data_IF_738108500050
#
_entry.id   IF_738108500050
#
_cell.length_a   1.000
_cell.length_b   1.000
_cell.length_c   1.000
_cell.angle_alpha   90.00
_cell.angle_beta   90.00
_cell.angle_gamma   90.00
#
_symmetry.space_group_name_H-M   'P 1'
#
loop_
_entity.id
_entity.type
_entity.pdbx_description
1 polymer ?
#
# COMPACT_ATOMS: atom_id res chain seq x y z
N UNK A 1 -43.06 5.61 -3.81
CA UNK A 1 -41.41 5.44 -4.64
C UNK A 1 -41.48 5.58 -5.60
N UNK A 2 -40.95 6.41 -6.05
CA UNK A 2 -40.62 6.44 -8.45
C UNK A 2 -39.75 5.12 -8.29
N UNK A 3 -40.22 4.45 -9.13
CA UNK A 3 -39.35 3.43 -8.99
C UNK A 3 -37.70 3.77 -9.79
N UNK A 4 -36.93 4.79 -10.14
CA UNK A 4 -36.28 5.48 -10.51
C UNK A 4 -35.42 5.97 -9.72
N UNK A 5 -36.15 6.71 -8.27
CA UNK A 5 -35.56 7.08 -7.27
C UNK A 5 -34.76 5.93 -6.47
N UNK A 6 -35.76 4.68 -6.56
CA UNK A 6 -35.29 3.47 -6.00
C UNK A 6 -34.15 2.98 -6.30
N UNK A 7 -33.76 2.93 -7.95
CA UNK A 7 -32.57 2.24 -8.54
C UNK A 7 -31.59 3.05 -7.95
N UNK A 8 -31.48 4.40 -8.11
CA UNK A 8 -30.69 5.19 -7.91
C UNK A 8 -30.28 5.26 -6.00
N UNK A 9 -30.74 5.29 -5.46
CA UNK A 9 -30.41 4.80 -4.14
C UNK A 9 -29.70 3.80 -3.72
N UNK A 10 -30.27 2.95 -3.93
CA UNK A 10 -29.70 1.16 -4.27
C UNK A 10 -28.52 1.23 -4.92
N UNK A 11 -28.12 1.96 -5.76
CA UNK A 11 -26.34 2.52 -6.79
C UNK A 11 -25.96 3.18 -5.89
N UNK A 12 -26.22 4.28 -5.01
CA UNK A 12 -25.61 4.82 -4.21
C UNK A 12 -24.83 4.31 -2.83
N UNK A 13 -26.24 2.93 -2.32
CA UNK A 13 -25.67 2.65 -1.07
C UNK A 13 -24.74 1.25 -1.75
N UNK A 14 -24.47 0.64 -2.65
CA UNK A 14 -23.53 0.09 -3.48
C UNK A 14 -22.52 0.77 -3.23
N UNK A 15 -21.99 2.20 -3.86
CA UNK A 15 -21.19 2.91 -3.82
C UNK A 15 -20.75 2.73 -2.59
N UNK A 16 -21.06 3.63 -1.51
CA UNK A 16 -20.82 3.06 -0.24
C UNK A 16 -20.30 1.98 0.22
N UNK A 17 -21.19 1.42 0.21
CA UNK A 17 -20.76 -0.22 0.62
C UNK A 17 -19.27 -0.85 0.04
N UNK A 18 -18.74 -0.57 -1.34
CA UNK A 18 -17.66 -0.76 -1.74
C UNK A 18 -16.73 0.43 -1.76
N UNK A 19 -16.70 1.70 -0.68
CA UNK A 19 -15.94 2.64 -0.18
C UNK A 19 -15.47 2.31 0.83
N UNK A 20 -16.50 1.69 1.44
CA UNK A 20 -16.00 0.97 3.17
C UNK A 20 -15.40 -0.60 2.91
N UNK A 21 -15.56 -0.97 2.28
CA UNK A 21 -14.52 -2.66 1.89
C UNK A 21 -13.26 -1.99 1.36
N UNK A 22 -13.11 -1.46 0.23
CA UNK A 22 -12.14 -0.75 0.03
C UNK A 22 -11.11 -0.22 1.30
N UNK A 23 -11.21 0.47 2.48
CA UNK A 23 -10.62 1.26 3.49
C UNK A 23 -10.54 -0.16 4.21
N UNK A 24 -11.46 -0.41 4.50
CA UNK A 24 -10.86 -1.94 5.30
C UNK A 24 -9.85 -2.84 4.56
N UNK A 25 -10.14 -2.70 3.22
CA UNK A 25 -8.77 -3.68 2.67
C UNK A 25 -7.33 -3.53 2.53
N UNK A 26 -7.58 -1.73 2.85
CA UNK A 26 -6.26 -0.59 2.72
C UNK A 26 -5.36 -1.62 4.59
N UNK A 27 -6.00 -1.09 5.52
CA UNK A 27 -5.77 -1.31 6.43
C UNK A 27 -5.00 -3.12 7.00
N UNK A 28 -6.15 -4.06 6.18
CA UNK A 28 -5.52 -5.45 6.26
C UNK A 28 -3.83 -5.53 5.64
N UNK A 29 -3.96 -4.64 4.66
CA UNK A 29 -2.50 -4.80 3.41
C UNK A 29 -1.54 -3.98 4.43
N UNK A 30 -2.08 -3.32 4.87
CA UNK A 30 -1.35 -2.40 5.71
C UNK A 30 -0.37 -3.28 7.30
N UNK A 31 -1.21 -3.65 7.61
CA UNK A 31 -1.27 -5.12 8.83
C UNK A 31 -0.06 -6.01 8.60
N UNK A 32 -0.73 -6.19 7.08
CA UNK A 32 0.12 -7.37 6.75
C UNK A 32 1.33 -7.25 6.25
N UNK A 33 1.72 -6.24 5.78
CA UNK A 33 2.96 -5.42 5.33
C UNK A 33 3.65 -4.82 6.29
N UNK A 34 3.27 -4.65 7.83
CA UNK A 34 4.46 -4.35 8.84
C UNK A 34 4.84 -5.82 9.06
N UNK A 35 3.32 -7.15 9.91
CA UNK A 35 4.14 -8.28 9.94
C UNK A 35 5.37 -8.60 9.21
N UNK A 36 4.81 -8.42 7.46
CA UNK A 36 6.08 -9.46 6.77
C UNK A 36 7.68 -8.09 7.13
N UNK A 37 7.70 -6.90 6.92
CA UNK A 37 8.79 -6.25 7.53
C UNK A 37 9.38 -6.42 8.82
N UNK A 38 8.18 -7.04 9.87
CA UNK A 38 9.19 -7.00 11.24
C UNK A 38 9.66 -8.81 10.77
N UNK A 39 9.54 -9.48 10.18
CA UNK A 39 9.91 -10.74 10.09
C UNK A 39 11.13 -10.69 8.76
N UNK A 40 11.16 -10.20 8.23
CA UNK A 40 12.23 -9.65 7.01
C UNK A 40 13.83 -8.61 8.36
N UNK A 41 13.27 -8.01 8.78
CA UNK A 41 13.74 -7.41 9.78
C UNK A 41 14.57 -7.92 11.10
N UNK A 42 13.68 -8.58 12.01
CA UNK A 42 13.94 -10.33 12.46
C UNK A 42 15.06 -10.93 11.96
N UNK A 43 14.69 -12.18 10.55
CA UNK A 43 15.79 -12.81 9.84
C UNK A 43 16.96 -11.69 9.74
N UNK A 44 17.20 -10.52 9.44
CA UNK A 44 18.84 -9.76 9.09
C UNK A 44 19.26 -9.95 10.07
N UNK A 45 18.45 -9.35 11.16
CA UNK A 45 18.95 -9.20 12.67
C UNK A 45 19.38 -10.49 12.88
N UNK A 46 19.25 -11.66 13.01
CA UNK A 46 19.74 -13.04 13.43
C UNK A 46 20.93 -13.26 12.25
N UNK A 47 20.98 -12.93 10.88
CA UNK A 47 21.99 -13.51 9.73
C UNK A 47 23.41 -12.15 10.57
N UNK A 48 23.08 -11.24 10.92
CA UNK A 48 24.09 -10.57 11.42
C UNK A 48 24.70 -10.83 12.68
N UNK A 49 23.95 -10.96 13.43
CA UNK A 49 24.31 -11.65 15.02
C UNK A 49 25.10 -12.93 14.36
N UNK A 50 24.74 -14.21 13.57
CA UNK A 50 25.55 -15.14 13.54
C UNK A 50 26.73 -14.77 12.90
N UNK A 51 26.92 -13.90 11.49
CA UNK A 51 28.10 -13.70 11.31
C UNK A 51 29.12 -13.15 12.35
N UNK A 52 28.82 -12.45 13.24
CA UNK A 52 29.61 -11.64 14.36
C UNK A 52 29.99 -12.49 15.16
N UNK A 53 28.86 -13.53 15.29
CA UNK A 53 29.56 -14.91 16.30
C UNK A 53 30.59 -15.90 15.58
N UNK A 54 30.72 -15.45 14.49
CA UNK A 54 31.54 -16.41 13.33
C UNK A 54 30.89 -17.65 13.45
N UNK A 55 29.56 -17.53 13.83
CA UNK A 55 28.93 -19.47 13.31
C UNK A 55 28.48 -19.32 12.14
N UNK A 56 28.51 -18.55 11.34
CA UNK A 56 28.49 -18.50 9.66
C UNK A 56 29.54 -17.89 9.07
N UNK A 57 29.88 -18.50 7.70
CA UNK A 57 30.85 -18.22 6.73
C UNK A 57 30.36 -16.71 6.20
N UNK A 58 31.47 -15.46 6.16
CA UNK A 58 31.10 -14.55 5.14
C UNK A 58 30.11 -14.28 3.81
N UNK A 59 30.43 -15.44 3.16
CA UNK A 59 30.22 -15.52 1.51
C UNK A 59 28.50 -15.86 2.26
N UNK A 60 28.09 -16.76 3.18
CA UNK A 60 26.68 -17.09 3.29
C UNK A 60 25.96 -15.91 4.20
N UNK A 61 26.61 -15.33 5.08
CA UNK A 61 26.05 -13.96 5.73
C UNK A 61 25.54 -12.89 4.53
N UNK A 62 26.56 -12.10 3.49
CA UNK A 62 26.37 -12.05 2.57
C UNK A 62 25.07 -12.37 1.23
N UNK A 63 25.18 -13.82 0.93
CA UNK A 63 24.27 -14.20 0.17
C UNK A 63 23.31 -14.42 0.74
N UNK A 64 22.46 -14.58 2.27
CA UNK A 64 21.52 -14.57 2.70
C UNK A 64 20.74 -13.30 2.68
N UNK A 65 22.07 -12.40 3.34
CA UNK A 65 21.49 -10.37 2.79
C UNK A 65 20.82 -9.89 1.81
N UNK A 66 21.68 -10.49 1.04
CA UNK A 66 20.92 -10.20 -0.69
C UNK A 66 19.87 -10.58 -1.12
N UNK A 67 19.35 -11.96 -0.61
CA UNK A 67 18.40 -13.10 -0.96
C UNK A 67 17.39 -11.86 0.13
N UNK A 68 17.49 -11.72 1.50
CA UNK A 68 16.09 -10.83 2.12
C UNK A 68 16.02 -9.36 2.00
N UNK A 69 17.45 -8.86 0.97
CA UNK A 69 17.21 -7.70 0.28
C UNK A 69 16.47 -7.73 -0.62
N UNK A 70 16.01 -8.65 -1.55
CA UNK A 70 15.53 -9.14 -2.69
C UNK A 70 14.04 -9.47 -2.49
N UNK A 71 13.78 -10.00 -1.35
CA UNK A 71 12.33 -10.45 -0.71
C UNK A 71 11.65 -8.78 -0.30
N UNK A 72 12.77 -7.93 0.95
CA UNK A 72 12.17 -6.56 1.13
C UNK A 72 11.50 -5.86 -0.44
N UNK A 73 12.38 -6.00 -1.06
CA UNK A 73 11.81 -5.28 -2.80
C UNK A 73 10.56 -5.56 -3.48
N UNK A 74 10.52 -6.91 -3.37
CA UNK A 74 9.42 -7.83 -3.82
C UNK A 74 8.29 -7.67 -3.32
N UNK A 75 8.12 -7.57 -1.58
CA UNK A 75 7.38 -7.32 -0.61
C UNK A 75 6.96 -5.76 -0.94
N UNK A 76 7.55 -5.07 -0.55
CA UNK A 76 7.27 -3.57 -0.42
C UNK A 76 7.09 -3.02 -1.86
N UNK A 77 7.37 -3.53 -2.98
CA UNK A 77 6.71 -3.20 -4.89
C UNK A 77 5.46 -4.01 -4.73
N UNK A 78 5.19 -4.65 -3.76
CA UNK A 78 3.93 -5.39 -4.36
C UNK A 78 2.94 -4.69 -3.37
N UNK A 79 3.20 -4.94 -2.45
CA UNK A 79 2.17 -3.66 -1.52
C UNK A 79 2.12 -2.25 -2.04
N UNK A 80 2.56 -1.76 -2.26
CA UNK A 80 3.04 -0.65 -3.16
C UNK A 80 1.94 -0.85 -4.52
N UNK A 81 2.07 -1.60 -5.17
CA UNK A 81 1.06 -2.04 -6.04
C UNK A 81 -0.43 -2.05 -6.01
N UNK A 82 -0.61 -2.98 -4.65
CA UNK A 82 -1.60 -2.90 -4.34
C UNK A 82 -2.71 -1.84 -3.85
N UNK A 83 -2.26 -0.54 -3.08
CA UNK A 83 -2.08 0.60 -2.63
C UNK A 83 -2.85 1.54 -3.48
N UNK A 84 -1.68 1.35 -4.83
CA UNK A 84 -2.03 2.62 -6.13
C UNK A 84 -3.56 1.65 -6.55
N UNK A 85 -3.78 0.44 -6.71
CA UNK A 85 -4.72 -0.15 -6.77
C UNK A 85 -5.49 0.38 -6.33
N UNK A 86 -5.61 0.43 -4.70
CA UNK A 86 -7.07 1.05 -4.46
C UNK A 86 -7.43 2.40 -4.21
N UNK A 87 -6.16 3.11 -4.60
CA UNK A 87 -6.41 4.66 -5.20
C UNK A 87 -6.98 5.22 -6.70
N UNK A 88 -6.59 3.71 -7.11
CA UNK A 88 -7.27 3.88 -8.82
C UNK A 88 -9.12 3.28 -8.84
N UNK A 89 -9.15 2.61 -7.61
CA UNK A 89 -10.62 2.03 -7.48
C UNK A 89 -11.29 3.01 -6.98
N UNK A 90 -10.58 3.90 -5.73
CA UNK A 90 -11.31 5.15 -5.55
C UNK A 90 -11.86 6.34 -6.48
N UNK A 91 -10.92 6.60 -7.33
CA UNK A 91 -10.83 7.80 -8.08
C UNK A 91 -11.75 7.02 -9.22
N UNK A 92 -12.46 6.05 -9.57
CA UNK A 92 -13.21 5.73 -10.19
C UNK A 92 -15.12 5.49 -9.97
N UNK A 93 -14.81 4.76 -8.36
CA UNK A 93 -15.93 5.32 -7.43
C UNK A 93 -16.45 6.74 -7.30
N UNK A 94 -15.08 7.78 -6.63
CA UNK A 94 -15.73 8.98 -7.40
C UNK A 94 -16.41 9.27 -8.32
N UNK A 95 -15.75 9.50 -9.34
CA UNK A 95 -16.29 9.12 -10.41
C UNK A 95 -18.05 9.03 -10.86
N UNK A 96 -18.09 8.08 -10.52
CA UNK A 96 -19.21 7.31 -10.34
C UNK A 96 -20.42 7.70 -9.48
N UNK A 97 -19.90 8.20 -8.30
CA UNK A 97 -20.92 9.04 -7.72
C UNK A 97 -20.82 10.65 -7.76
N UNK A 98 -19.99 11.23 -8.57
CA UNK A 98 -20.35 12.90 -9.16
C UNK A 98 -21.61 12.08 -10.67
N UNK A 99 -21.62 11.22 -11.10
CA UNK A 99 -22.68 10.91 -12.20
C UNK A 99 -23.98 10.30 -11.29
N UNK A 100 -24.23 10.40 -10.27
CA UNK A 100 -25.10 9.84 -9.72
C UNK A 100 -25.55 11.27 -8.91
N UNK A 101 -25.15 11.88 -8.77
CA UNK A 101 -25.10 13.20 -7.58
C UNK A 101 -25.39 13.87 -8.75
N UNK A 102 -25.25 14.27 -9.68
CA UNK A 102 -25.43 15.24 -11.29
C UNK A 102 -27.33 14.66 -11.82
N UNK A 103 -27.28 13.51 -11.39
CA UNK A 103 -28.73 12.70 -11.52
C UNK A 103 -29.63 12.89 -10.66
N UNK A 104 -29.66 13.43 -9.64
CA UNK A 104 -30.42 13.30 -8.24
C UNK A 104 -30.90 15.37 -8.27
N UNK A 105 -29.51 15.63 -8.32
CA UNK A 105 -29.45 17.11 -7.92
C UNK A 105 -29.53 18.28 -8.71
N UNK A 106 -29.19 18.00 -10.28
CA UNK A 106 -28.78 19.02 -11.14
C UNK A 106 -27.84 19.39 -10.89
N UNK A 107 -26.57 19.64 -9.95
CA UNK A 107 -26.05 19.86 -9.56
C UNK A 107 -24.61 19.63 -9.50
N UNK A 108 -23.36 19.89 -10.48
CA UNK A 108 -22.80 18.94 -10.71
C UNK A 108 -21.52 19.72 -9.35
N UNK A 109 -20.97 18.79 -8.50
CA UNK A 109 -19.88 18.93 -7.69
C UNK A 109 -18.87 19.01 -8.71
N UNK A 110 -17.52 19.76 -8.15
CA UNK A 110 -16.47 20.03 -8.50
C UNK A 110 -15.60 19.28 -9.10
N UNK A 111 -15.40 18.65 -10.47
CA UNK A 111 -14.80 17.93 -11.30
C UNK A 111 -13.64 16.96 -10.35
N UNK A 112 -13.49 15.68 -9.84
CA UNK A 112 -11.74 15.00 -9.23
C UNK A 112 -10.62 15.43 -9.90
N UNK A 113 -10.28 16.65 -9.54
CA UNK A 113 -8.79 16.99 -10.01
C UNK A 113 -7.96 15.88 -9.64
N UNK A 114 -6.69 15.58 -10.21
CA UNK A 114 -5.76 14.72 -10.21
C UNK A 114 -4.85 15.19 -8.64
N UNK A 115 -4.61 16.36 -7.73
CA UNK A 115 -4.69 16.47 -6.72
C UNK A 115 -5.76 16.39 -5.79
N UNK A 116 -7.23 15.93 -5.92
CA UNK A 116 -7.79 15.44 -4.88
C UNK A 116 -7.28 13.83 -4.40
N UNK A 117 -6.68 13.57 -5.49
CA UNK A 117 -5.91 11.83 -4.34
C UNK A 117 -5.28 12.20 -3.24
N UNK A 118 -4.26 12.99 -2.89
CA UNK A 118 -3.66 13.55 -1.71
C UNK A 118 -4.81 14.31 -1.11
N UNK A 119 -6.29 14.01 -1.14
CA UNK A 119 -7.34 13.96 0.30
C UNK A 119 -7.64 12.57 0.62
N UNK A 120 -6.84 11.42 0.06
CA UNK A 120 -7.47 10.03 0.49
C UNK A 120 -6.15 9.75 1.20
N UNK A 121 -6.67 8.77 2.07
CA UNK A 121 -5.26 8.48 2.92
C UNK A 121 -4.86 7.32 2.69
N UNK A 122 -4.92 6.43 1.63
CA UNK A 122 -4.58 5.60 0.99
C UNK A 122 -3.38 5.96 0.14
N UNK A 123 -3.32 7.33 -0.24
CA UNK A 123 -2.41 7.87 -0.82
C UNK A 123 -1.35 7.97 0.28
N UNK A 124 -1.32 8.21 1.40
CA UNK A 124 -0.06 8.46 2.64
C UNK A 124 0.04 7.39 3.19
N UNK A 125 -0.68 6.30 2.51
CA UNK A 125 -0.17 4.95 3.06
C UNK A 125 0.87 4.29 2.13
N UNK A 126 0.17 4.62 0.65
CA UNK A 126 1.49 4.17 -0.43
C UNK A 126 2.59 4.93 -0.43
N UNK A 127 2.77 6.21 -0.11
CA UNK A 127 3.88 7.01 0.00
C UNK A 127 4.98 6.73 1.07
N UNK A 128 4.37 6.88 2.60
CA UNK A 128 4.91 6.06 3.90
C UNK A 128 5.20 4.41 2.81
N UNK A 129 4.56 3.49 2.48
CA UNK A 129 5.40 2.73 1.91
C UNK A 129 6.52 2.52 1.07
N UNK A 130 6.40 3.62 0.06
CA UNK A 130 7.62 4.00 -0.98
C UNK A 130 8.47 4.30 0.21
N UNK A 131 8.66 5.33 1.08
CA UNK A 131 9.36 6.10 1.64
C UNK A 131 10.50 4.77 2.34
N UNK A 132 9.82 3.73 2.90
CA UNK A 132 10.26 2.94 3.71
C UNK A 132 10.86 2.33 2.65
N UNK A 133 10.44 1.62 1.50
CA UNK A 133 10.86 0.84 0.30
C UNK A 133 12.51 1.75 0.07
N UNK A 134 12.58 2.60 -0.34
CA UNK A 134 13.59 3.32 -0.60
C UNK A 134 14.78 3.56 0.44
N UNK A 135 14.21 4.14 1.99
CA UNK A 135 14.94 4.35 3.32
C UNK A 135 15.87 2.86 3.31
N UNK A 136 14.91 1.71 3.40
CA UNK A 136 15.35 0.36 3.34
C UNK A 136 16.02 -0.14 2.06
N UNK A 137 16.03 -0.20 0.79
CA UNK A 137 17.39 -0.21 0.08
C UNK A 137 18.53 0.88 0.39
N UNK A 138 18.21 1.94 0.65
CA UNK A 138 19.82 3.10 1.25
C UNK A 138 19.89 2.34 2.25
N UNK A 139 19.28 1.90 3.51
CA UNK A 139 19.56 1.06 4.34
C UNK A 139 20.86 -0.04 4.06
N UNK A 140 20.25 -1.12 3.55
CA UNK A 140 21.26 -2.39 2.84
C UNK A 140 22.35 -2.18 2.24
N UNK A 141 22.30 -0.89 0.96
CA UNK A 141 23.25 -0.54 -0.21
C UNK A 141 23.98 -0.14 1.04
N UNK A 142 24.24 0.82 1.91
CA UNK A 142 24.59 2.03 2.38
C UNK A 142 25.49 1.76 3.76
N UNK A 143 24.73 0.23 4.62
CA UNK A 143 24.80 0.20 6.34
C UNK A 143 25.15 -1.22 6.31
N UNK A 144 24.39 -2.28 5.52
CA UNK A 144 24.51 -3.40 6.12
C UNK A 144 25.62 -4.40 4.73
N UNK A 145 25.44 -3.83 4.03
CA UNK A 145 26.57 -4.31 2.68
C UNK A 145 27.85 -3.55 2.89
N UNK A 146 28.10 -2.71 3.04
CA UNK A 146 29.86 -2.15 3.09
C UNK A 146 30.39 -2.41 4.36
N UNK A 147 30.06 -3.68 5.58
CA UNK A 147 30.58 -4.36 6.21
C UNK A 147 30.86 -5.87 6.09
N UNK A 148 30.37 -6.50 5.25
CA UNK A 148 30.13 -7.95 4.99
C UNK A 148 31.35 -8.30 3.83
#
# INVERSE_FOLDING_TARGET
MDLKNAVILERYKYILARKQSLNEATFKIAAIYQALMLGVAVAQYNVLLSAHEKKISSDLSLFSTYCLMAIFIIISAFVFSLLCGGVFAWLKYKRDEDGVELKVFGVCRPKVRVLSLFTWYETYFALVVFLIGLGGVYMYVRCIIPEA
#
